data_IF_261329809807
#
_entry.id   IF_261329809807
#
_cell.length_a   1.000
_cell.length_b   1.000
_cell.length_c   1.000
_cell.angle_alpha   90.00
_cell.angle_beta   90.00
_cell.angle_gamma   90.00
#
_symmetry.space_group_name_H-M   'P 1'
#
loop_
_entity.id
_entity.type
_entity.pdbx_description
1 polymer ?
#
# COMPACT_ATOMS: atom_id res chain seq x y z
N UNK A 1 8.76 -3.61 -7.94
CA UNK A 1 7.06 -4.27 -7.93
C UNK A 1 7.07 -4.64 -9.52
N UNK A 2 6.75 -3.82 -10.85
CA UNK A 2 6.26 -3.66 -12.03
C UNK A 2 7.36 -4.51 -12.37
N UNK A 3 8.67 -4.55 -12.34
CA UNK A 3 9.88 -5.39 -12.60
C UNK A 3 9.58 -6.72 -12.30
N UNK A 4 9.42 -6.68 -11.16
CA UNK A 4 9.08 -7.84 -10.49
C UNK A 4 8.27 -8.89 -10.95
N UNK A 5 6.92 -8.13 -11.21
CA UNK A 5 6.09 -8.61 -11.42
C UNK A 5 5.94 -9.27 -13.03
N UNK A 6 6.94 -8.16 -13.87
CA UNK A 6 6.88 -8.65 -15.42
C UNK A 6 5.69 -7.80 -16.23
N UNK A 7 5.24 -7.09 -15.32
CA UNK A 7 3.94 -6.32 -15.82
C UNK A 7 3.84 -5.10 -15.64
N UNK A 8 2.97 -3.98 -16.11
CA UNK A 8 3.05 -2.86 -15.81
C UNK A 8 2.15 -2.93 -14.84
N UNK A 9 2.66 -1.47 -13.82
CA UNK A 9 1.06 -1.48 -12.87
C UNK A 9 1.41 -0.19 -12.50
N UNK A 10 0.04 1.10 -12.88
CA UNK A 10 0.19 2.21 -13.14
C UNK A 10 -0.62 2.17 -11.51
N UNK A 11 0.54 3.98 -11.15
CA UNK A 11 0.26 4.75 -10.12
C UNK A 11 -1.15 5.69 -10.44
N UNK A 12 -1.81 5.82 -9.58
CA UNK A 12 -2.84 7.12 -10.12
C UNK A 12 -2.99 7.82 -8.66
N UNK A 13 -2.50 9.04 -8.38
CA UNK A 13 -3.02 9.89 -7.48
C UNK A 13 -4.64 9.80 -6.88
N UNK A 14 -4.90 9.72 -6.47
CA UNK A 14 -6.37 9.98 -6.13
C UNK A 14 -6.61 11.19 -4.33
N UNK A 15 -7.31 11.74 -4.12
CA UNK A 15 -7.86 12.21 -3.31
C UNK A 15 -7.94 11.29 -2.34
N UNK A 16 -8.00 11.33 -0.55
CA UNK A 16 -8.52 10.75 0.38
C UNK A 16 -9.78 10.61 0.54
N UNK A 17 -11.12 11.28 -0.03
CA UNK A 17 -12.30 11.15 -0.30
C UNK A 17 -12.54 10.52 -1.27
N UNK A 18 -11.75 10.67 -2.23
CA UNK A 18 -12.68 10.10 -3.63
C UNK A 18 -12.22 8.33 -2.90
N UNK A 19 -10.94 8.06 -2.58
CA UNK A 19 -10.02 6.86 -1.80
C UNK A 19 -11.47 6.20 -1.30
N UNK A 20 -12.02 7.26 -0.15
CA UNK A 20 -12.98 6.60 1.41
C UNK A 20 -13.82 6.14 0.28
N UNK A 21 -14.70 7.28 -0.55
CA UNK A 21 -16.07 6.91 -1.17
C UNK A 21 -15.87 5.30 -1.45
N UNK A 22 -15.01 5.23 -2.53
CA UNK A 22 -14.50 3.78 -3.16
C UNK A 22 -14.87 2.45 -2.33
N UNK A 23 -13.95 2.79 -0.60
CA UNK A 23 -13.63 1.87 -0.21
C UNK A 23 -15.30 1.54 0.90
N UNK A 24 -16.14 2.47 1.09
CA UNK A 24 -17.54 2.38 1.18
C UNK A 24 -17.88 2.04 0.45
N UNK A 25 -18.33 2.39 -0.54
CA UNK A 25 -18.75 1.39 -1.83
C UNK A 25 -18.52 -0.03 -1.79
N UNK A 26 -17.08 -0.39 -1.67
CA UNK A 26 -17.01 -1.95 -1.76
C UNK A 26 -16.99 -2.60 0.07
N UNK A 27 -18.00 -1.70 0.89
CA UNK A 27 -18.27 -2.61 2.36
C UNK A 27 -17.41 -2.46 3.10
N UNK A 28 -16.75 -0.97 3.01
CA UNK A 28 -16.07 -1.08 4.62
C UNK A 28 -17.18 -0.58 5.46
N UNK A 29 -16.51 -0.51 6.96
CA UNK A 29 -17.38 -0.19 8.22
C UNK A 29 -16.55 1.03 8.32
N UNK A 30 -17.65 2.10 8.40
CA UNK A 30 -17.19 3.69 8.72
C UNK A 30 -15.90 4.13 9.86
N UNK A 31 -15.73 3.11 10.49
CA UNK A 31 -14.89 3.13 11.50
C UNK A 31 -13.44 2.21 10.78
N UNK A 32 -13.24 1.26 10.04
CA UNK A 32 -12.27 1.48 8.86
C UNK A 32 -11.86 2.41 7.89
N UNK A 33 -13.34 3.20 7.50
CA UNK A 33 -12.99 4.02 6.86
C UNK A 33 -12.35 5.39 7.47
N UNK A 34 -12.49 5.77 8.50
CA UNK A 34 -11.75 6.94 9.37
C UNK A 34 -10.73 6.48 10.02
N UNK A 35 -10.46 5.20 10.22
CA UNK A 35 -9.01 4.80 10.49
C UNK A 35 -8.13 4.73 9.17
N UNK A 36 -8.43 4.15 7.65
CA UNK A 36 -7.54 4.34 6.76
C UNK A 36 -7.43 6.02 6.51
N UNK A 37 -8.22 6.71 6.82
CA UNK A 37 -8.20 8.28 6.21
C UNK A 37 -7.30 8.77 7.32
N UNK A 38 -7.00 8.89 8.43
CA UNK A 38 -6.50 9.29 9.17
C UNK A 38 -5.03 8.68 9.42
N UNK A 39 -4.73 7.50 8.97
CA UNK A 39 -3.62 7.11 8.81
C UNK A 39 -2.66 7.57 7.06
N UNK A 40 -4.11 7.53 6.30
CA UNK A 40 -3.48 8.51 5.04
C UNK A 40 -3.04 9.71 4.76
N UNK A 41 -3.53 10.13 5.75
CA UNK A 41 -3.27 11.88 6.05
C UNK A 41 -2.28 11.91 6.89
N UNK A 42 -1.99 11.20 8.21
CA UNK A 42 -0.56 11.56 8.44
C UNK A 42 0.81 11.39 7.89
N UNK A 43 0.15 9.83 6.95
CA UNK A 43 1.18 9.45 5.78
C UNK A 43 1.60 10.82 4.94
N UNK A 44 0.77 11.49 4.59
CA UNK A 44 1.00 12.32 3.58
C UNK A 44 1.64 13.98 4.50
N UNK A 45 0.96 14.04 5.89
CA UNK A 45 1.64 15.18 6.66
C UNK A 45 3.34 14.44 6.90
N UNK A 46 3.63 13.32 6.56
CA UNK A 46 5.46 13.00 7.17
C UNK A 46 5.50 11.94 8.42
N UNK A 47 4.39 11.31 8.68
CA UNK A 47 4.43 10.63 10.12
C UNK A 47 5.97 9.70 10.61
N UNK A 48 6.45 9.73 9.29
CA UNK A 48 7.57 8.48 9.25
C UNK A 48 8.49 9.16 9.43
N UNK A 49 9.03 11.03 9.05
CA UNK A 49 10.06 11.43 8.60
C UNK A 49 11.19 11.80 9.79
N UNK A 50 10.73 11.71 11.05
CA UNK A 50 11.64 11.69 12.15
C UNK A 50 12.00 10.19 12.49
N UNK A 51 11.28 9.15 12.20
CA UNK A 51 11.62 7.49 12.46
C UNK A 51 12.80 7.51 11.51
N UNK A 52 12.85 7.63 10.47
CA UNK A 52 13.35 7.38 9.34
C UNK A 52 14.96 8.01 9.42
N UNK A 53 14.72 8.95 10.15
CA UNK A 53 16.57 9.77 10.17
C UNK A 53 17.57 8.75 11.29
N UNK A 54 16.30 8.40 12.03
CA UNK A 54 17.39 7.23 13.32
C UNK A 54 16.87 5.37 12.84
N UNK A 55 16.51 5.28 11.44
CA UNK A 55 15.93 3.96 11.53
C UNK A 55 17.14 2.42 11.37
N UNK A 56 17.04 2.06 11.76
CA UNK A 56 18.27 1.00 11.18
C UNK A 56 17.75 0.10 10.19
N UNK A 57 18.49 -0.05 9.17
CA UNK A 57 17.91 -0.79 7.85
C UNK A 57 17.68 -2.10 8.02
N UNK A 58 16.71 -2.45 7.22
CA UNK A 58 16.52 -3.90 8.55
C UNK A 58 17.33 -4.42 6.64
N UNK A 59 17.15 -6.16 6.88
CA UNK A 59 18.17 -6.76 5.73
C UNK A 59 16.99 -7.25 4.53
N UNK A 60 15.91 -7.03 4.71
CA UNK A 60 15.29 -7.05 3.37
C UNK A 60 14.54 -5.36 2.66
N UNK A 61 14.65 -5.39 1.71
CA UNK A 61 14.05 -4.66 1.28
C UNK A 61 12.61 -4.56 0.49
N UNK A 62 12.40 -4.01 -0.19
CA UNK A 62 10.79 -3.79 -0.89
C UNK A 62 10.58 -4.93 -1.95
N UNK A 63 11.93 -5.00 -2.88
CA UNK A 63 11.99 -5.41 -4.11
C UNK A 63 12.06 -6.78 -3.50
N UNK A 64 12.99 -7.79 -2.78
CA UNK A 64 13.34 -8.71 -1.68
C UNK A 64 11.32 -9.25 -1.68
N UNK A 65 10.91 -8.56 -0.61
CA UNK A 65 9.59 -8.75 -0.30
C UNK A 65 9.03 -9.13 -1.80
N UNK A 66 8.66 -8.25 -2.48
CA UNK A 66 8.11 -8.27 -3.65
C UNK A 66 7.88 -9.60 -4.52
N UNK A 67 9.45 -10.28 -4.65
CA UNK A 67 10.09 -11.43 -4.99
C UNK A 67 9.87 -12.29 -4.51
N UNK A 68 9.46 -12.83 -3.12
CA UNK A 68 9.72 -13.52 -2.25
C UNK A 68 8.10 -13.88 -1.89
N UNK A 69 6.86 -12.64 -1.48
CA UNK A 69 5.61 -12.74 -1.14
C UNK A 69 4.71 -12.54 -2.25
N UNK A 70 5.12 -11.14 -2.94
CA UNK A 70 3.97 -10.64 -3.43
C UNK A 70 3.37 -11.44 -4.55
N UNK A 71 5.08 -11.68 -5.49
CA UNK A 71 4.65 -12.35 -6.99
C UNK A 71 3.85 -13.79 -6.57
N UNK A 72 5.15 -14.70 -6.33
CA UNK A 72 4.25 -15.54 -5.95
C UNK A 72 2.41 -16.03 -5.30
N UNK A 73 1.92 -15.01 -4.66
CA UNK A 73 0.97 -14.52 -4.50
C UNK A 73 -0.34 -14.20 -5.80
N UNK A 74 0.08 -13.36 -6.18
CA UNK A 74 -0.22 -12.73 -7.25
C UNK A 74 -0.73 -13.93 -8.20
N UNK A 75 0.53 -14.76 -9.00
CA UNK A 75 0.61 -16.00 -9.51
C UNK A 75 -0.47 -17.62 -9.36
N UNK A 76 -0.50 -17.23 -7.77
CA UNK A 76 -1.58 -18.15 -7.43
C UNK A 76 -3.05 -18.14 -7.08
N UNK A 77 -3.57 -16.18 -7.25
CA UNK A 77 -4.81 -15.77 -7.57
C UNK A 77 -5.05 -15.67 -8.84
N UNK A 78 -4.04 -16.05 -9.74
CA UNK A 78 -4.66 -15.73 -11.17
C UNK A 78 -4.31 -17.15 -11.60
N UNK A 79 -4.72 -18.22 -11.64
CA UNK A 79 -4.45 -19.72 -11.44
C UNK A 79 -5.70 -20.08 -10.98
N UNK A 80 -6.65 -19.23 -9.82
CA UNK A 80 -8.11 -19.40 -9.20
C UNK A 80 -9.50 -18.56 -10.32
#
# INVERSE_FOLDING_TARGET
MSQVLGRPVVYRRTSVDDFVSVRRSQGASEQAVKDMSEALAAQDAGIYDADWVTAKIATTDFRTWCRDVLKPAVEANTMA
#
